data_IF_634558687039
#
_entry.id   IF_634558687039
#
_cell.length_a   1.000
_cell.length_b   1.000
_cell.length_c   1.000
_cell.angle_alpha   90.00
_cell.angle_beta   90.00
_cell.angle_gamma   90.00
#
_symmetry.space_group_name_H-M   'P 1'
#
loop_
_entity.id
_entity.type
_entity.pdbx_description
1 polymer ?
#
# COMPACT_ATOMS: atom_id res chain seq x y z
N UNK A 1 21.43 16.31 -18.46
CA UNK A 1 20.54 17.10 -17.81
C UNK A 1 18.75 16.57 -18.21
N UNK A 2 18.91 15.63 -18.73
CA UNK A 2 17.54 15.22 -19.20
C UNK A 2 16.72 14.35 -18.36
N UNK A 3 17.69 13.50 -17.95
CA UNK A 3 17.35 11.89 -17.11
C UNK A 3 17.52 12.92 -15.46
N UNK A 4 18.45 13.57 -15.20
CA UNK A 4 18.14 14.74 -14.27
C UNK A 4 16.94 15.27 -13.90
N UNK A 5 16.60 16.35 -14.80
CA UNK A 5 15.29 16.61 -14.31
C UNK A 5 13.83 15.83 -14.21
N UNK A 6 13.57 14.91 -15.32
CA UNK A 6 13.07 13.77 -15.01
C UNK A 6 12.85 13.17 -13.80
N UNK A 7 14.06 12.69 -12.99
CA UNK A 7 14.43 11.99 -11.97
C UNK A 7 13.82 12.97 -10.72
N UNK A 8 14.29 14.27 -10.64
CA UNK A 8 13.45 15.57 -10.01
C UNK A 8 12.23 15.74 -10.18
N UNK A 9 11.58 15.75 -11.15
CA UNK A 9 10.07 15.35 -11.39
C UNK A 9 9.33 14.22 -11.16
N UNK A 10 9.99 12.93 -11.25
CA UNK A 10 9.33 11.82 -10.13
C UNK A 10 9.20 12.09 -9.27
N UNK A 11 10.33 12.82 -8.25
CA UNK A 11 9.95 13.13 -6.57
C UNK A 11 8.90 14.14 -6.76
N UNK A 12 8.89 15.44 -7.07
CA UNK A 12 7.97 16.31 -6.86
C UNK A 12 6.21 15.79 -7.26
N UNK A 13 6.26 14.96 -8.13
CA UNK A 13 4.73 14.59 -8.68
C UNK A 13 4.34 13.91 -7.62
N UNK A 14 5.51 12.57 -6.88
CA UNK A 14 5.17 11.52 -5.53
C UNK A 14 4.48 12.28 -4.06
N UNK A 15 5.54 13.77 -4.08
CA UNK A 15 5.92 14.80 -2.85
C UNK A 15 4.25 15.34 -2.58
N UNK A 16 4.05 16.08 -4.52
CA UNK A 16 2.43 16.65 -4.29
C UNK A 16 1.54 15.47 -4.14
N UNK A 17 1.72 14.52 -4.60
CA UNK A 17 0.43 13.23 -3.96
C UNK A 17 0.69 12.94 -2.37
N UNK A 18 1.67 13.09 -1.70
CA UNK A 18 1.67 12.58 -0.68
C UNK A 18 1.10 13.65 -0.05
N UNK A 19 1.42 15.18 -0.27
CA UNK A 19 0.79 16.44 0.39
C UNK A 19 -0.64 16.03 0.12
N UNK A 20 -1.13 15.64 -1.16
CA UNK A 20 -2.66 15.53 -1.35
C UNK A 20 -2.95 14.45 -0.45
N UNK A 21 -3.03 13.05 -0.84
CA UNK A 21 -3.11 12.30 0.62
C UNK A 21 -3.46 12.57 2.03
N UNK A 22 -2.63 13.36 2.73
CA UNK A 22 -2.35 13.75 3.66
C UNK A 22 -3.60 14.77 3.83
N UNK A 23 -3.68 15.97 3.02
CA UNK A 23 -5.04 16.62 2.68
C UNK A 23 -6.25 16.12 2.89
N UNK A 24 -6.30 14.92 1.91
CA UNK A 24 -7.03 14.07 1.56
C UNK A 24 -8.18 13.27 2.94
N UNK A 25 -7.19 12.69 3.98
CA UNK A 25 -6.97 12.16 5.46
C UNK A 25 -7.90 12.72 6.06
N UNK A 26 -6.88 14.17 6.11
CA UNK A 26 -8.16 14.88 7.01
C UNK A 26 -8.88 15.86 6.58
N UNK A 27 -9.07 15.86 5.07
CA UNK A 27 -11.17 16.08 5.20
C UNK A 27 -11.75 14.90 5.41
N UNK A 28 -11.69 13.77 5.67
CA UNK A 28 -11.99 12.54 5.67
C UNK A 28 -12.72 12.76 7.50
N UNK A 29 -11.72 13.17 7.81
CA UNK A 29 -12.28 13.80 9.73
C UNK A 29 -12.86 14.97 10.08
N UNK A 30 -12.69 16.09 8.85
CA UNK A 30 -13.31 16.87 9.01
C UNK A 30 -14.21 17.24 8.56
N UNK A 31 -15.13 16.76 7.13
CA UNK A 31 -16.16 16.39 6.84
C UNK A 31 -17.32 16.24 8.02
N UNK A 32 -17.16 14.63 8.73
CA UNK A 32 -18.18 14.47 9.61
C UNK A 32 -17.99 15.20 10.94
N UNK A 33 -16.91 15.80 11.29
CA UNK A 33 -17.08 16.94 12.53
C UNK A 33 -17.67 17.99 12.24
N UNK A 34 -17.58 18.86 10.95
CA UNK A 34 -18.40 19.53 10.94
C UNK A 34 -19.80 19.44 10.83
N UNK A 35 -20.42 18.21 10.05
CA UNK A 35 -21.28 17.93 10.36
C UNK A 35 -22.24 17.65 11.37
N UNK A 36 -21.61 17.00 12.64
CA UNK A 36 -22.01 16.64 14.09
C UNK A 36 -21.97 17.78 14.96
N UNK A 37 -21.48 18.56 14.33
CA UNK A 37 -21.29 20.36 15.10
C UNK A 37 -19.92 20.79 15.73
N UNK A 38 -19.48 19.67 15.33
CA UNK A 38 -17.85 19.83 16.07
C UNK A 38 -16.82 21.38 15.87
N UNK A 39 -16.66 22.04 16.54
CA UNK A 39 -16.29 23.26 15.97
C UNK A 39 -14.33 22.58 16.26
N UNK A 40 -13.91 23.05 14.68
CA UNK A 40 -12.91 22.89 14.19
C UNK A 40 -11.63 23.72 13.53
N UNK A 41 -10.88 24.65 14.92
CA UNK A 41 -10.61 25.78 15.07
C UNK A 41 -9.36 25.44 13.71
N UNK A 42 -8.49 24.33 13.28
CA UNK A 42 -8.01 24.09 12.54
C UNK A 42 -7.94 23.09 11.57
N UNK A 43 -6.90 22.94 10.23
CA UNK A 43 -7.30 22.23 9.34
C UNK A 43 -5.98 22.67 8.56
N UNK A 44 -4.45 21.49 8.85
CA UNK A 44 -3.33 22.08 8.33
C UNK A 44 -2.48 20.77 7.94
N UNK A 45 -2.09 21.41 6.81
CA UNK A 45 -1.10 19.95 5.80
C UNK A 45 0.47 20.36 6.54
N UNK A 46 0.97 19.33 7.12
CA UNK A 46 2.28 19.90 7.37
C UNK A 46 2.22 20.23 9.24
N UNK A 47 3.69 20.20 9.25
CA UNK A 47 4.22 21.00 10.98
C UNK A 47 5.27 21.58 10.56
N UNK A 48 5.46 22.33 11.69
CA UNK A 48 6.19 23.69 11.73
C UNK A 48 5.94 24.92 11.56
N UNK A 49 6.69 26.11 10.93
CA UNK A 49 6.05 27.39 10.46
C UNK A 49 4.89 27.17 9.41
N UNK A 50 3.92 27.77 9.56
CA UNK A 50 3.30 28.28 8.35
C UNK A 50 3.77 28.63 7.25
N UNK A 51 3.19 28.15 6.02
CA UNK A 51 3.65 28.94 4.45
C UNK A 51 2.81 29.72 4.30
N UNK A 52 1.60 28.90 4.26
CA UNK A 52 0.04 29.81 3.69
C UNK A 52 -1.15 29.20 5.13
N UNK A 53 -1.79 30.21 5.33
CA UNK A 53 -3.11 29.94 5.33
C UNK A 53 -3.84 30.78 5.48
N UNK A 54 -5.22 30.43 5.32
CA UNK A 54 -6.29 31.75 5.27
C UNK A 54 -7.96 30.99 6.27
N UNK A 55 -8.30 32.15 7.43
CA UNK A 55 -9.52 31.74 7.73
C UNK A 55 -10.62 31.78 7.05
N UNK A 56 -11.46 30.51 6.82
CA UNK A 56 -12.69 30.41 6.26
C UNK A 56 -13.68 29.88 7.29
N UNK A 57 -14.45 31.22 7.50
CA UNK A 57 -15.60 30.58 8.95
C UNK A 57 -15.29 30.45 10.38
N UNK A 58 -15.15 29.07 11.02
CA UNK A 58 -14.45 29.21 12.44
C UNK A 58 -13.32 28.26 11.89
N UNK A 59 -12.67 28.15 10.84
CA UNK A 59 -11.59 27.16 10.26
C UNK A 59 -10.39 27.42 9.62
N UNK A 60 -9.32 27.52 10.52
CA UNK A 60 -7.97 27.98 9.38
C UNK A 60 -7.18 27.30 8.36
N UNK A 61 -7.37 26.70 7.47
CA UNK A 61 -6.81 25.96 5.90
C UNK A 61 -5.59 26.71 6.12
N UNK A 62 -4.42 25.20 6.11
CA UNK A 62 -3.25 26.19 6.03
C UNK A 62 -2.11 24.93 5.82
N UNK A 63 -1.04 25.17 4.93
CA UNK A 63 -0.05 24.18 4.63
C UNK A 63 1.21 25.16 5.32
N UNK A 64 1.85 23.87 6.28
CA UNK A 64 2.82 24.21 6.84
C UNK A 64 4.45 23.58 6.60
N UNK A 65 5.31 24.08 6.42
CA UNK A 65 6.80 23.79 5.86
C UNK A 65 7.55 22.98 6.13
N UNK A 66 7.14 21.52 7.08
CA UNK A 66 7.36 20.64 6.74
C UNK A 66 6.20 19.22 6.46
N UNK A 67 5.88 18.80 4.93
CA UNK A 67 5.17 17.84 4.90
C UNK A 67 5.00 16.90 5.08
N UNK A 68 5.14 16.09 6.71
CA UNK A 68 5.27 15.15 7.01
C UNK A 68 4.48 14.74 7.55
N UNK A 69 2.84 14.44 7.11
CA UNK A 69 1.75 14.70 7.89
C UNK A 69 0.65 15.82 8.02
N UNK A 70 -0.34 15.69 8.80
CA UNK A 70 -1.36 17.23 8.75
C UNK A 70 -1.77 16.48 9.70
N UNK A 71 -2.97 17.97 10.22
CA UNK A 71 -4.15 17.09 11.84
C UNK A 71 -5.14 18.14 11.29
N UNK A 72 -6.13 17.74 12.15
CA UNK A 72 -7.21 18.76 12.59
C UNK A 72 -7.60 19.12 13.64
N UNK A 73 -7.20 20.42 14.40
CA UNK A 73 -7.66 20.80 15.61
C UNK A 73 -9.02 20.41 15.93
N UNK A 74 -9.93 19.51 16.78
CA UNK A 74 -10.96 19.49 17.69
C UNK A 74 -11.53 19.86 18.83
N UNK A 75 -11.81 20.72 18.90
CA UNK A 75 -11.85 21.17 20.46
C UNK A 75 -12.73 19.90 21.07
N UNK A 76 -12.29 19.58 22.77
CA UNK A 76 -12.44 18.65 23.51
C UNK A 76 -12.35 17.33 22.79
N UNK A 77 -11.11 17.05 22.29
CA UNK A 77 -10.75 15.63 21.68
C UNK A 77 -10.79 15.00 23.12
N UNK A 78 -10.54 15.48 24.22
CA UNK A 78 -10.20 14.51 25.58
C UNK A 78 -11.64 14.72 27.16
N UNK A 79 -11.81 14.08 27.49
CA UNK A 79 -13.01 14.40 28.70
C UNK A 79 -12.40 15.29 29.60
N UNK A 80 -12.85 16.66 30.59
CA UNK A 80 -12.12 17.07 31.37
C UNK A 80 -11.98 15.99 32.60
N UNK A 81 -10.78 16.24 33.45
CA UNK A 81 -10.47 15.29 34.18
C UNK A 81 -11.98 14.95 35.90
N UNK A 82 -12.03 14.30 36.52
CA UNK A 82 -13.28 13.84 36.89
C UNK A 82 -13.31 14.95 38.37
N UNK A 83 -14.39 15.48 38.58
CA UNK A 83 -14.55 16.15 39.70
C UNK A 83 -14.10 15.47 41.25
N UNK A 84 -13.30 16.42 42.10
CA UNK A 84 -13.08 15.85 43.08
C UNK A 84 -12.28 14.63 43.61
N UNK A 85 -11.33 14.47 42.57
CA UNK A 85 -10.64 13.56 42.27
C UNK A 85 -9.13 14.51 42.59
N UNK A 86 -7.94 14.43 43.12
CA UNK A 86 -7.09 14.97 43.96
C UNK A 86 -6.01 15.19 42.65
N UNK A 87 -5.90 16.27 42.41
CA UNK A 87 -4.67 16.83 41.13
C UNK A 87 -3.50 15.69 41.82
N UNK A 88 -3.16 14.61 40.87
CA UNK A 88 -2.10 13.76 40.59
C UNK A 88 -1.19 14.56 39.94
N UNK A 89 0.36 15.01 40.42
CA UNK A 89 1.33 15.27 39.93
C UNK A 89 2.75 14.51 39.76
N UNK A 90 2.98 14.50 39.13
CA UNK A 90 4.28 13.76 38.03
C UNK A 90 4.24 13.29 36.05
N UNK A 91 5.42 13.67 36.12
CA UNK A 91 5.75 13.82 34.44
C UNK A 91 4.39 13.03 33.97
N UNK A 92 4.26 11.59 34.36
CA UNK A 92 2.86 11.45 33.58
C UNK A 92 1.68 12.21 33.60
N UNK A 93 1.05 13.04 34.56
CA UNK A 93 0.10 13.20 34.86
C UNK A 93 0.27 15.10 33.99
N UNK A 94 1.30 15.44 34.23
CA UNK A 94 1.86 16.20 33.35
C UNK A 94 1.58 16.54 32.04
N UNK A 95 2.02 15.22 31.38
CA UNK A 95 1.63 14.91 30.12
C UNK A 95 0.22 14.65 30.19
N UNK A 96 -1.06 14.21 30.83
CA UNK A 96 -1.87 13.92 30.29
C UNK A 96 -2.98 15.16 30.46
N UNK A 97 -2.26 16.07 31.82
CA UNK A 97 -2.83 17.26 31.82
C UNK A 97 -2.48 18.38 30.75
N UNK A 98 -1.30 18.51 30.26
CA UNK A 98 -0.88 19.27 29.07
C UNK A 98 -1.68 18.77 27.73
N UNK A 99 -1.70 17.61 27.26
CA UNK A 99 -2.93 16.98 26.48
C UNK A 99 -4.29 17.32 26.41
N UNK A 100 -4.64 17.80 27.47
CA UNK A 100 -6.18 18.05 27.54
C UNK A 100 -6.69 19.64 27.41
N UNK A 101 -5.59 20.53 28.20
CA UNK A 101 -5.26 21.82 27.58
C UNK A 101 -5.22 21.94 26.70
N UNK A 102 -3.89 21.66 25.79
CA UNK A 102 -4.03 21.80 24.26
C UNK A 102 -4.99 21.79 23.46
N UNK A 103 -6.32 21.33 24.26
CA UNK A 103 -7.49 21.26 23.39
C UNK A 103 -8.49 21.98 23.59
N UNK A 104 -8.43 22.55 24.76
CA UNK A 104 -9.29 23.28 25.61
C UNK A 104 -8.95 25.05 25.37
N UNK A 105 -7.69 25.39 25.00
CA UNK A 105 -7.53 26.50 24.50
C UNK A 105 -8.33 27.88 23.85
N UNK A 106 -9.15 26.66 22.60
CA UNK A 106 -9.60 27.12 21.32
C UNK A 106 -11.30 27.22 21.99
N UNK A 107 -11.81 26.87 23.14
CA UNK A 107 -13.04 26.44 23.81
C UNK A 107 -13.58 27.96 23.94
N UNK A 108 -14.26 29.37 23.16
CA UNK A 108 -15.15 30.09 22.91
C UNK A 108 -16.12 29.76 23.64
N UNK A 109 -16.40 31.04 24.75
CA UNK A 109 -18.18 31.22 25.07
C UNK A 109 -19.04 30.91 23.99
N UNK A 110 -20.19 29.95 24.20
CA UNK A 110 -20.76 29.45 22.99
C UNK A 110 -20.39 28.05 22.94
N UNK A 111 -19.59 27.51 22.67
CA UNK A 111 -18.93 25.87 22.08
C UNK A 111 -19.20 24.95 22.95
N UNK A 112 -19.86 25.00 24.29
CA UNK A 112 -20.00 24.51 25.35
C UNK A 112 -20.98 23.14 25.00
N UNK A 113 -21.43 22.79 23.54
CA UNK A 113 -22.37 21.53 23.30
C UNK A 113 -21.28 21.34 22.06
N UNK A 114 -20.22 21.91 21.71
CA UNK A 114 -19.51 21.55 20.24
C UNK A 114 -18.42 20.52 20.36
N UNK A 115 -18.14 19.95 21.79
CA UNK A 115 -16.63 19.11 21.61
C UNK A 115 -16.99 17.64 21.44
N UNK A 116 -15.63 17.45 21.31
CA UNK A 116 -15.85 16.06 20.52
C UNK A 116 -16.53 14.69 21.20
N UNK A 117 -15.86 14.80 23.06
CA UNK A 117 -15.63 14.01 23.90
C UNK A 117 -17.90 13.69 23.96
N UNK A 118 -17.97 14.67 23.79
CA UNK A 118 -19.67 14.85 24.37
C UNK A 118 -20.78 14.41 23.34
N UNK A 119 -20.26 13.72 21.59
CA UNK A 119 -20.52 13.22 20.86
C UNK A 119 -21.48 11.96 21.00
N UNK A 120 -22.22 10.90 20.77
CA UNK A 120 -22.37 10.01 21.17
C UNK A 120 -20.98 9.26 20.43
N UNK A 121 -20.91 7.39 20.89
CA UNK A 121 -19.72 6.74 20.59
C UNK A 121 -19.54 7.11 18.90
N UNK A 122 -20.64 6.66 18.16
CA UNK A 122 -21.20 5.94 17.10
C UNK A 122 -20.59 7.15 15.75
N UNK A 123 -20.41 8.92 16.02
CA UNK A 123 -20.44 9.81 15.51
C UNK A 123 -19.45 10.08 15.87
N UNK A 124 -18.32 9.99 17.28
CA UNK A 124 -16.67 10.14 17.12
C UNK A 124 -16.24 8.77 16.04
N UNK A 125 -16.54 7.59 16.64
CA UNK A 125 -16.37 6.68 15.49
C UNK A 125 -16.45 6.76 13.81
N UNK A 126 -17.03 7.71 13.43
CA UNK A 126 -17.15 8.04 11.99
C UNK A 126 -16.54 9.25 11.37
N UNK A 127 -16.35 10.64 12.66
CA UNK A 127 -15.23 10.74 12.52
C UNK A 127 -13.67 10.16 12.56
N UNK A 128 -13.69 9.08 13.41
CA UNK A 128 -12.28 9.23 13.65
C UNK A 128 -12.09 7.93 12.17
N UNK A 129 -13.11 7.12 11.58
CA UNK A 129 -12.89 6.36 11.33
C UNK A 129 -12.86 7.08 9.48
N UNK A 130 -13.04 8.46 9.36
CA UNK A 130 -13.48 9.49 7.99
C UNK A 130 -12.13 9.38 7.68
N UNK A 131 -10.93 9.74 7.88
CA UNK A 131 -9.49 9.81 7.53
C UNK A 131 -9.00 8.74 6.96
N UNK A 132 -8.84 7.58 7.84
CA UNK A 132 -8.58 6.44 6.77
C UNK A 132 -9.17 5.84 5.73
N UNK A 133 -10.28 5.82 6.12
CA UNK A 133 -11.34 5.66 5.25
C UNK A 133 -11.21 6.40 3.63
N UNK A 134 -11.28 8.03 3.80
CA UNK A 134 -10.49 8.70 2.68
C UNK A 134 -9.08 7.81 1.99
N UNK A 135 -8.55 7.31 2.56
CA UNK A 135 -7.23 7.41 2.27
C UNK A 135 -7.39 5.81 1.71
N UNK A 136 -8.65 4.75 1.88
CA UNK A 136 -9.19 3.65 1.27
C UNK A 136 -9.26 3.82 -0.32
N UNK A 137 -10.67 4.81 -0.23
CA UNK A 137 -11.22 5.48 -1.41
C UNK A 137 -9.93 5.94 -2.20
N UNK A 138 -9.48 6.92 -2.08
CA UNK A 138 -8.05 7.59 -2.46
C UNK A 138 -6.96 6.11 -3.41
N UNK A 139 -6.82 5.36 -2.91
CA UNK A 139 -5.79 4.37 -3.03
C UNK A 139 -7.13 3.13 -3.84
N UNK A 140 -7.68 3.52 -3.49
CA UNK A 140 -9.72 2.27 -4.82
C UNK A 140 -9.14 2.93 -6.03
N UNK A 141 -9.41 4.71 -6.02
CA UNK A 141 -9.62 4.93 -7.36
C UNK A 141 -8.42 4.97 -7.99
N UNK A 142 -7.40 5.01 -7.65
CA UNK A 142 -5.88 5.21 -7.80
C UNK A 142 -5.46 4.06 -8.88
N UNK A 143 -5.82 2.79 -8.17
CA UNK A 143 -5.64 1.66 -8.48
C UNK A 143 -6.30 1.25 -9.40
N UNK A 144 -7.89 1.39 -9.78
CA UNK A 144 -8.95 1.17 -10.89
C UNK A 144 -8.58 2.09 -11.69
N UNK A 145 -8.03 3.68 -11.90
CA UNK A 145 -7.63 4.45 -12.87
C UNK A 145 -6.17 3.63 -13.58
N UNK A 146 -5.28 3.13 -12.44
CA UNK A 146 -4.18 2.26 -13.28
C UNK A 146 -4.84 1.32 -14.18
N UNK A 147 -5.41 0.21 -13.42
CA UNK A 147 -5.52 -1.35 -13.69
C UNK A 147 -6.70 -1.02 -14.94
N UNK A 148 -7.41 -0.47 -14.74
CA UNK A 148 -9.04 0.17 -15.53
C UNK A 148 -8.96 0.70 -17.22
N UNK A 149 -7.97 1.74 -16.67
CA UNK A 149 -8.03 3.18 -17.27
C UNK A 149 -6.68 3.22 -18.47
N UNK A 150 -5.41 2.56 -17.67
CA UNK A 150 -3.84 2.15 -18.64
C UNK A 150 -4.06 0.97 -19.23
N UNK A 151 -4.45 -0.09 -18.03
CA UNK A 151 -4.08 -1.97 -18.18
C UNK A 151 -3.13 -2.15 -17.88
N UNK A 152 -3.17 -3.46 -17.87
CA UNK A 152 -2.04 -4.31 -17.02
C UNK A 152 -1.06 -5.09 -18.27
N UNK A 153 0.40 -4.65 -18.13
CA UNK A 153 0.99 -5.69 -18.78
C UNK A 153 1.00 -7.15 -18.83
N UNK A 154 0.51 -7.83 -19.52
CA UNK A 154 0.51 -9.40 -19.50
C UNK A 154 1.66 -9.85 -20.75
N UNK A 155 1.33 -11.61 -20.21
CA UNK A 155 1.84 -12.01 -21.46
C UNK A 155 0.47 -12.31 -22.66
N UNK A 156 0.63 -12.14 -23.58
CA UNK A 156 -0.18 -12.34 -24.77
C UNK A 156 -0.28 -13.97 -25.28
N UNK A 157 -1.18 -14.06 -26.03
CA UNK A 157 -0.91 -15.38 -26.53
C UNK A 157 -0.53 -16.03 -27.93
N UNK A 158 0.39 -14.89 -28.06
CA UNK A 158 1.26 -14.29 -29.38
C UNK A 158 2.85 -15.04 -29.51
N UNK A 159 3.72 -15.64 -29.99
CA UNK A 159 4.55 -16.09 -29.56
C UNK A 159 5.75 -15.01 -30.35
N UNK A 160 6.36 -14.25 -29.11
CA UNK A 160 7.50 -13.19 -29.68
C UNK A 160 8.64 -13.74 -30.02
N UNK A 161 9.39 -14.98 -29.38
CA UNK A 161 10.32 -15.30 -29.94
C UNK A 161 10.08 -17.38 -29.54
N UNK A 162 10.91 -17.53 -30.87
CA UNK A 162 10.41 -19.77 -29.89
C UNK A 162 12.66 -19.87 -29.76
N UNK A 163 12.78 -20.45 -28.53
CA UNK A 163 14.02 -20.80 -28.19
C UNK A 163 14.64 -21.87 -28.72
N UNK A 164 16.04 -21.84 -29.47
CA UNK A 164 16.84 -22.65 -29.75
C UNK A 164 16.56 -24.67 -28.40
N UNK A 165 16.60 -24.13 -27.66
CA UNK A 165 16.70 -24.74 -26.18
C UNK A 165 15.74 -24.74 -25.21
N UNK A 166 15.09 -25.57 -23.99
CA UNK A 166 14.99 -25.66 -23.03
C UNK A 166 15.77 -26.13 -21.76
N UNK A 167 16.85 -25.44 -21.48
CA UNK A 167 17.79 -25.11 -20.05
C UNK A 167 16.84 -25.83 -19.32
N UNK A 168 17.59 -26.97 -18.74
CA UNK A 168 16.91 -27.84 -17.49
C UNK A 168 16.84 -26.93 -16.36
N UNK A 169 17.61 -25.68 -16.07
CA UNK A 169 17.58 -24.75 -15.11
C UNK A 169 16.59 -23.34 -15.11
N UNK A 170 16.70 -22.49 -14.51
CA UNK A 170 16.10 -21.13 -14.73
C UNK A 170 17.36 -20.04 -15.41
N UNK A 171 18.28 -20.82 -16.20
CA UNK A 171 19.44 -20.46 -16.86
C UNK A 171 18.61 -19.79 -18.29
N UNK A 172 19.10 -18.55 -18.83
CA UNK A 172 19.55 -17.83 -19.66
C UNK A 172 19.85 -18.18 -21.10
N UNK A 173 20.89 -19.04 -21.02
CA UNK A 173 21.59 -19.59 -22.20
C UNK A 173 21.41 -20.86 -22.26
N UNK A 174 21.33 -21.56 -23.36
CA UNK A 174 21.63 -22.95 -23.90
C UNK A 174 22.85 -23.67 -23.64
N UNK A 175 22.91 -24.72 -23.08
CA UNK A 175 24.19 -25.77 -23.55
C UNK A 175 23.83 -26.56 -24.01
N UNK A 176 25.15 -27.46 -24.65
CA UNK A 176 25.14 -28.51 -25.72
C UNK A 176 23.89 -29.49 -25.07
N UNK A 177 24.03 -29.68 -23.79
CA UNK A 177 22.79 -30.88 -23.39
C UNK A 177 21.62 -30.98 -23.20
N UNK A 178 21.48 -29.71 -23.37
CA UNK A 178 19.82 -29.13 -22.97
C UNK A 178 19.35 -29.47 -23.94
N UNK A 179 18.28 -30.35 -24.16
CA UNK A 179 17.01 -30.76 -24.97
C UNK A 179 16.52 -29.36 -25.96
N UNK A 180 16.06 -30.06 -27.53
CA UNK A 180 15.67 -28.82 -28.48
C UNK A 180 14.08 -28.40 -28.18
N UNK A 181 14.06 -27.12 -27.95
CA UNK A 181 12.98 -26.36 -27.42
C UNK A 181 11.75 -27.63 -28.53
N UNK A 182 10.74 -27.83 -27.90
CA UNK A 182 9.62 -28.42 -28.00
C UNK A 182 8.59 -27.58 -29.26
N UNK A 183 8.60 -26.19 -29.27
CA UNK A 183 8.11 -25.33 -30.06
C UNK A 183 8.63 -25.46 -31.78
N UNK A 184 10.08 -25.01 -30.95
CA UNK A 184 10.68 -25.17 -32.89
C UNK A 184 11.03 -26.53 -33.26
N UNK A 185 10.81 -27.65 -32.56
CA UNK A 185 10.75 -28.90 -33.30
C UNK A 185 9.38 -29.49 -34.29
N UNK A 186 8.46 -28.59 -33.23
CA UNK A 186 7.14 -28.60 -33.62
C UNK A 186 6.90 -27.63 -34.79
N UNK A 187 7.88 -26.27 -35.46
CA UNK A 187 8.19 -25.74 -36.36
C UNK A 187 6.93 -24.22 -35.76
N UNK A 188 6.56 -23.81 -34.60
CA UNK A 188 6.26 -22.61 -33.95
C UNK A 188 7.31 -21.49 -34.24
N UNK A 189 6.70 -20.47 -34.69
CA UNK A 189 7.64 -19.25 -35.32
C UNK A 189 7.11 -18.07 -34.91
N UNK A 190 7.66 -17.40 -34.35
CA UNK A 190 7.51 -15.97 -34.07
C UNK A 190 6.21 -15.15 -34.92
N UNK A 191 5.43 -14.73 -34.47
CA UNK A 191 3.55 -13.95 -34.82
C UNK A 191 2.69 -15.09 -34.84
N UNK A 192 2.91 -16.45 -34.51
CA UNK A 192 2.19 -17.37 -34.38
C UNK A 192 1.47 -17.03 -32.81
N UNK A 193 -0.30 -17.06 -32.74
CA UNK A 193 -1.00 -16.72 -31.60
C UNK A 193 -1.96 -18.25 -31.60
N UNK A 194 -1.39 -18.45 -30.41
CA UNK A 194 -1.88 -19.90 -29.87
C UNK A 194 -3.48 -19.59 -29.26
N UNK A 195 -4.36 -20.38 -29.77
CA UNK A 195 -5.65 -19.96 -29.84
C UNK A 195 -6.62 -21.30 -28.89
N UNK A 196 -6.04 -22.41 -28.96
CA UNK A 196 -6.36 -23.45 -28.26
C UNK A 196 -5.01 -24.09 -27.90
N UNK A 197 -5.45 -24.94 -26.84
CA UNK A 197 -4.58 -26.12 -26.71
C UNK A 197 -5.06 -26.91 -25.94
N UNK A 198 -4.91 -28.62 -26.25
CA UNK A 198 -5.95 -29.80 -25.92
C UNK A 198 -7.35 -30.01 -26.25
N UNK A 199 -7.57 -28.67 -27.09
CA UNK A 199 -9.19 -28.54 -27.20
C UNK A 199 -9.45 -27.61 -26.62
N UNK A 200 -9.02 -26.65 -25.83
CA UNK A 200 -9.80 -25.58 -24.45
C UNK A 200 -9.11 -24.55 -25.24
N UNK A 201 -10.26 -23.52 -25.45
CA UNK A 201 -9.82 -22.18 -26.05
C UNK A 201 -8.57 -21.45 -24.54
N UNK A 202 -7.80 -20.95 -25.49
CA UNK A 202 -6.72 -19.60 -24.75
C UNK A 202 -7.05 -18.60 -25.05
N UNK A 203 -7.65 -17.92 -23.67
CA UNK A 203 -7.90 -16.15 -23.60
C UNK A 203 -6.86 -15.70 -23.08
N UNK A 204 -5.79 -16.78 -22.37
CA UNK A 204 -4.93 -15.32 -21.18
C UNK A 204 -3.75 -16.57 -21.09
N UNK A 205 -2.71 -16.77 -21.49
CA UNK A 205 -1.68 -17.47 -20.89
C UNK A 205 -1.42 -17.77 -19.32
N UNK A 206 -1.72 -16.74 -18.48
CA UNK A 206 -1.13 -17.23 -17.35
C UNK A 206 -2.28 -18.70 -16.97
N UNK A 207 -3.66 -18.09 -17.10
CA UNK A 207 -4.60 -19.04 -16.84
C UNK A 207 -4.19 -20.62 -17.85
N UNK A 208 -4.21 -20.44 -18.72
CA UNK A 208 -4.19 -21.24 -19.95
C UNK A 208 -2.84 -22.45 -19.93
N UNK A 209 -1.99 -22.07 -19.42
CA UNK A 209 -0.49 -22.62 -19.06
C UNK A 209 -0.74 -23.97 -18.57
N UNK A 210 -1.42 -23.90 -17.79
CA UNK A 210 -1.75 -25.40 -17.04
C UNK A 210 -2.62 -26.36 -17.69
N UNK A 211 -2.81 -25.74 -18.91
CA UNK A 211 -3.15 -27.00 -19.73
C UNK A 211 -2.08 -27.79 -20.10
N UNK A 212 -1.24 -27.46 -20.65
CA UNK A 212 0.17 -28.24 -21.17
C UNK A 212 0.19 -29.85 -20.23
N UNK A 213 0.16 -30.73 -20.35
CA UNK A 213 0.38 -31.85 -20.00
C UNK A 213 1.81 -32.51 -20.05
N UNK A 214 2.65 -32.40 -18.85
CA UNK A 214 4.42 -32.36 -19.10
C UNK A 214 4.84 -34.14 -19.50
N UNK A 215 5.37 -34.20 -20.10
CA UNK A 215 5.79 -35.30 -20.71
C UNK A 215 4.97 -36.39 -21.65
N UNK A 216 3.77 -35.53 -22.17
CA UNK A 216 2.67 -36.32 -23.14
C UNK A 216 2.31 -35.01 -24.07
N UNK A 217 2.19 -35.61 -25.22
CA UNK A 217 2.00 -35.17 -26.73
C UNK A 217 0.53 -34.48 -26.30
N UNK A 218 0.71 -33.15 -26.50
CA UNK A 218 -0.22 -32.00 -26.52
C UNK A 218 -0.48 -31.55 -28.08
N UNK A 219 -1.95 -31.36 -27.68
CA UNK A 219 -2.07 -30.91 -29.54
C UNK A 219 -2.72 -29.20 -29.17
N UNK A 220 -1.86 -28.28 -30.24
CA UNK A 220 -2.20 -26.56 -29.82
C UNK A 220 -2.58 -26.20 -31.16
N UNK A 221 -3.67 -25.12 -31.62
CA UNK A 221 -4.10 -24.65 -32.35
C UNK A 221 -3.36 -23.41 -32.63
N UNK A 222 -2.68 -22.67 -33.89
CA UNK A 222 -2.09 -21.49 -33.67
C UNK A 222 -2.07 -20.88 -35.16
N UNK A 223 -2.67 -19.81 -34.90
CA UNK A 223 -2.64 -18.78 -36.44
C UNK A 223 -1.17 -18.05 -36.57
N UNK A 224 -1.27 -18.25 -37.91
CA UNK A 224 -0.36 -17.44 -38.20
C UNK A 224 -0.30 -16.18 -38.75
N UNK A 225 0.88 -15.22 -38.42
CA UNK A 225 0.60 -13.85 -38.84
C UNK A 225 -0.58 -13.51 -39.97
N UNK A 226 -0.69 -14.52 -40.87
CA UNK A 226 -1.57 -14.39 -42.04
C UNK A 226 -2.82 -14.97 -41.63
N UNK A 227 -3.13 -15.07 -40.89
CA UNK A 227 -4.41 -15.77 -39.77
C UNK A 227 -4.54 -17.09 -40.07
N UNK A 228 -3.99 -18.11 -40.85
CA UNK A 228 -3.93 -19.40 -41.47
C UNK A 228 -3.58 -20.16 -39.93
N UNK A 229 -5.61 -20.84 -39.81
CA UNK A 229 -4.97 -22.01 -38.44
C UNK A 229 -4.51 -22.98 -39.07
N UNK A 230 -3.26 -23.75 -37.82
CA UNK A 230 -3.02 -25.18 -38.21
C UNK A 230 -3.07 -25.64 -36.64
N UNK A 231 -3.12 -27.16 -36.79
CA UNK A 231 -2.55 -28.01 -35.30
C UNK A 231 -1.27 -28.63 -35.34
N UNK A 232 -0.84 -28.51 -34.44
CA UNK A 232 0.34 -28.76 -34.36
C UNK A 232 0.94 -29.63 -32.91
N UNK A 233 1.01 -30.67 -32.73
CA UNK A 233 1.38 -31.24 -31.56
C UNK A 233 2.64 -31.40 -31.21
N UNK A 234 3.20 -31.21 -30.04
CA UNK A 234 4.48 -31.71 -29.74
C UNK A 234 3.97 -31.73 -28.09
N UNK A 235 5.45 -32.17 -27.09
CA UNK A 235 5.46 -32.70 -26.24
C UNK A 235 6.45 -32.04 -25.05
N UNK A 236 5.91 -31.06 -24.44
CA UNK A 236 6.88 -30.50 -23.42
C UNK A 236 7.75 -31.24 -22.61
N UNK A 237 8.66 -30.42 -22.25
CA UNK A 237 10.07 -30.61 -21.41
C UNK A 237 9.54 -30.17 -19.84
N UNK A 238 9.85 -31.48 -18.80
CA UNK A 238 9.59 -31.08 -17.72
C UNK A 238 11.22 -30.22 -17.15
N UNK A 239 10.67 -28.68 -16.99
CA UNK A 239 12.22 -27.80 -16.42
C UNK A 239 12.08 -27.38 -15.25
N UNK A 240 12.88 -26.93 -14.08
CA UNK A 240 12.74 -26.45 -13.07
C UNK A 240 12.51 -24.95 -13.52
N UNK A 241 11.13 -24.86 -12.71
CA UNK A 241 11.16 -23.44 -12.99
C UNK A 241 10.69 -22.40 -11.52
N UNK A 242 11.24 -20.95 -11.25
CA UNK A 242 10.35 -20.88 -10.02
C UNK A 242 8.88 -20.70 -9.56
N UNK A 243 8.28 -21.10 -8.61
CA UNK A 243 7.22 -20.81 -8.30
C UNK A 243 6.56 -19.59 -8.28
N UNK A 244 6.08 -19.31 -9.16
CA UNK A 244 5.33 -17.67 -8.83
C UNK A 244 3.67 -17.94 -8.48
N UNK A 245 3.44 -17.10 -7.07
CA UNK A 245 2.16 -17.25 -6.65
C UNK A 245 2.05 -16.04 -6.39
N UNK A 246 0.81 -15.21 -6.43
CA UNK A 246 0.32 -13.82 -6.63
C UNK A 246 1.06 -13.23 -7.51
N UNK A 247 1.85 -13.32 -8.65
CA UNK A 247 2.70 -12.50 -9.33
C UNK A 247 4.28 -12.09 -8.69
N UNK A 248 4.10 -12.99 -7.38
CA UNK A 248 5.68 -12.81 -6.97
C UNK A 248 6.23 -14.04 -7.01
N UNK A 249 8.07 -14.15 -7.08
CA UNK A 249 8.67 -15.75 -6.98
C UNK A 249 8.87 -15.88 -5.60
N UNK A 250 8.16 -17.28 -5.42
CA UNK A 250 8.14 -17.84 -3.70
C UNK A 250 9.66 -17.99 -3.30
N UNK A 251 9.89 -17.68 -2.30
CA UNK A 251 11.71 -17.70 -1.63
C UNK A 251 11.27 -18.52 -0.20
N UNK A 252 12.75 -19.64 -0.41
CA UNK A 252 12.73 -20.88 0.54
C UNK A 252 13.55 -19.70 1.84
N UNK A 253 12.88 -20.56 3.14
CA UNK A 253 13.93 -19.59 4.28
C UNK A 253 15.17 -19.00 4.58
N UNK A 254 15.98 -19.67 3.48
CA UNK A 254 17.41 -19.07 3.27
C UNK A 254 17.37 -17.90 2.01
N UNK A 255 16.18 -17.85 1.18
CA UNK A 255 15.95 -16.25 0.02
C UNK A 255 16.46 -16.92 -1.30
N UNK A 256 16.06 -18.20 -1.51
CA UNK A 256 16.50 -18.92 -2.70
C UNK A 256 15.03 -19.08 -2.80
N UNK A 257 14.83 -18.84 -4.49
CA UNK A 257 13.83 -19.40 -5.40
C UNK A 257 13.09 -20.97 -5.36
N UNK A 258 11.96 -21.14 -4.82
CA UNK A 258 11.16 -22.62 -4.48
C UNK A 258 11.30 -23.04 -6.05
N UNK A 259 11.59 -24.22 -6.51
CA UNK A 259 11.90 -24.73 -7.87
C UNK A 259 11.16 -25.56 -8.14
N UNK A 260 9.81 -25.86 -8.60
CA UNK A 260 9.27 -26.75 -8.98
C UNK A 260 9.40 -27.29 -10.61
N UNK A 261 9.05 -28.67 -10.76
CA UNK A 261 8.93 -28.95 -12.36
C UNK A 261 7.95 -28.71 -12.77
N UNK A 262 7.73 -27.21 -13.96
CA UNK A 262 6.84 -27.69 -15.01
C UNK A 262 6.88 -27.73 -16.32
N UNK A 263 5.88 -27.99 -16.99
CA UNK A 263 6.29 -27.97 -18.77
C UNK A 263 6.12 -26.98 -19.38
N UNK A 264 7.41 -27.17 -20.16
CA UNK A 264 7.66 -25.80 -20.72
C UNK A 264 8.09 -26.42 -22.30
N UNK A 265 7.56 -25.30 -23.59
CA UNK A 265 7.72 -25.47 -24.72
C UNK A 265 8.73 -24.87 -25.13
N UNK A 266 9.35 -23.71 -24.97
CA UNK A 266 10.61 -23.15 -25.36
C UNK A 266 10.12 -22.28 -26.21
N UNK A 267 9.01 -21.12 -25.83
CA UNK A 267 8.46 -19.70 -26.53
C UNK A 267 8.83 -18.87 -25.32
N UNK A 268 8.97 -17.87 -26.07
CA UNK A 268 8.56 -16.21 -25.09
C UNK A 268 7.18 -15.61 -26.10
N UNK A 269 6.59 -15.19 -24.72
CA UNK A 269 5.27 -14.27 -25.61
C UNK A 269 5.32 -13.42 -25.97
N UNK A 270 4.64 -12.35 -26.47
CA UNK A 270 4.83 -10.73 -26.39
C UNK A 270 4.07 -10.58 -25.27
N UNK A 271 4.08 -9.53 -25.17
CA UNK A 271 3.40 -8.91 -23.80
C UNK A 271 2.23 -8.00 -24.56
N UNK A 272 0.88 -7.59 -24.16
CA UNK A 272 -0.02 -6.71 -24.35
C UNK A 272 -0.33 -6.45 -22.89
N UNK A 273 -0.63 -5.15 -23.45
CA UNK A 273 -0.83 -3.93 -22.36
C UNK A 273 -2.50 -4.36 -22.59
N UNK A 274 -3.28 -4.51 -21.32
CA UNK A 274 -4.63 -5.16 -21.57
C UNK A 274 -5.00 -4.60 -20.25
N UNK A 275 -6.65 -3.60 -20.49
CA UNK A 275 -7.65 -2.66 -19.71
C UNK A 275 -7.91 -4.22 -18.57
N UNK A 276 -8.44 -3.85 -17.73
CA UNK A 276 -9.24 -4.68 -16.45
C UNK A 276 -10.06 -4.50 -16.21
N UNK A 277 -11.39 -5.05 -16.06
CA UNK A 277 -12.20 -5.00 -15.97
C UNK A 277 -12.86 -3.84 -14.66
N UNK A 278 -13.60 -3.34 -13.96
CA UNK A 278 -13.42 -2.41 -12.54
C UNK A 278 -13.79 -3.17 -11.77
N UNK A 279 -14.40 -4.48 -12.00
CA UNK A 279 -14.80 -5.46 -10.79
C UNK A 279 -13.10 -5.96 -10.61
N UNK A 280 -12.50 -6.59 -11.62
CA UNK A 280 -11.10 -7.22 -11.48
C UNK A 280 -10.29 -6.10 -10.31
N UNK A 281 -10.27 -4.85 -11.29
CA UNK A 281 -9.09 -3.75 -10.18
C UNK A 281 -10.22 -3.58 -9.17
N UNK A 282 -11.18 -3.14 -8.59
CA UNK A 282 -11.87 -3.10 -7.31
C UNK A 282 -11.26 -4.78 -6.37
N UNK A 283 -11.08 -5.80 -6.78
CA UNK A 283 -10.78 -7.38 -6.55
C UNK A 283 -9.11 -6.67 -5.99
N UNK A 284 -8.09 -6.48 -7.24
CA UNK A 284 -6.78 -5.80 -7.08
C UNK A 284 -6.86 -5.08 -5.60
N UNK A 285 -7.79 -4.18 -5.70
CA UNK A 285 -7.43 -3.17 -4.18
C UNK A 285 -7.83 -3.93 -3.27
N UNK A 286 -9.02 -4.72 -3.13
CA UNK A 286 -9.17 -5.20 -1.91
C UNK A 286 -8.03 -6.54 -1.37
N UNK A 287 -7.13 -7.08 -2.40
CA UNK A 287 -6.08 -7.73 -1.90
C UNK A 287 -4.58 -6.89 -1.78
N UNK A 288 -4.90 -5.86 -2.17
CA UNK A 288 -3.42 -4.78 -1.79
C UNK A 288 -3.71 -4.42 -0.30
N UNK A 289 -4.86 -4.32 -0.36
CA UNK A 289 -5.60 -4.09 1.45
C UNK A 289 -4.78 -4.88 2.43
N UNK A 290 -5.26 -6.13 2.13
CA UNK A 290 -4.88 -7.09 2.58
C UNK A 290 -3.43 -7.23 2.90
N UNK A 291 -2.42 -7.66 1.65
CA UNK A 291 -1.06 -7.72 1.76
C UNK A 291 -0.90 -6.39 2.58
N UNK A 292 -0.66 -5.17 2.82
CA UNK A 292 -0.35 -4.10 3.08
C UNK A 292 -0.78 -4.37 4.64
N UNK A 293 -2.15 -5.05 5.26
CA UNK A 293 -2.40 -5.62 6.48
C UNK A 293 -1.36 -6.82 7.11
N UNK A 294 -0.97 -7.68 6.29
CA UNK A 294 -0.39 -8.54 6.54
C UNK A 294 1.23 -7.91 6.72
N UNK A 295 1.99 -7.21 5.83
CA UNK A 295 3.19 -6.65 5.87
C UNK A 295 3.08 -6.01 7.54
N UNK A 296 2.03 -5.33 7.97
CA UNK A 296 1.69 -4.22 9.08
C UNK A 296 2.34 -5.69 10.12
N UNK A 297 2.10 -6.72 10.27
CA UNK A 297 2.30 -7.79 11.04
C UNK A 297 3.46 -8.29 11.06
N UNK A 298 4.41 -7.87 9.76
CA UNK A 298 5.43 -8.63 9.62
C UNK A 298 6.32 -7.68 10.18
N UNK A 299 5.95 -6.37 10.20
CA UNK A 299 7.03 -5.25 10.59
C UNK A 299 7.98 -5.36 11.58
N UNK A 300 7.66 -5.38 12.56
CA UNK A 300 8.97 -5.84 13.49
C UNK A 300 10.27 -7.15 12.84
N UNK A 301 9.74 -7.84 11.87
CA UNK A 301 10.75 -8.67 11.37
C UNK A 301 11.64 -7.92 10.53
N UNK A 302 11.00 -7.07 9.61
CA UNK A 302 11.02 -6.50 8.58
C UNK A 302 11.89 -5.20 8.82
N UNK A 303 12.05 -4.90 9.80
CA UNK A 303 12.40 -3.37 10.99
C UNK A 303 13.71 -3.90 11.00
N UNK A 304 13.99 -5.47 12.03
CA UNK A 304 15.49 -6.23 12.23
C UNK A 304 16.22 -6.16 11.43
N UNK A 305 15.48 -7.07 9.88
CA UNK A 305 16.02 -7.17 8.67
C UNK A 305 17.14 -6.32 8.42
N UNK A 306 16.21 -4.81 8.21
CA UNK A 306 16.39 -3.62 7.45
C UNK A 306 18.10 -3.29 8.60
N UNK A 307 17.74 -3.18 9.90
CA UNK A 307 19.01 -3.17 10.84
C UNK A 307 20.09 -4.12 10.30
N UNK A 308 19.63 -5.22 10.20
CA UNK A 308 21.13 -6.31 9.95
C UNK A 308 21.33 -5.59 8.36
N UNK A 309 20.79 -5.37 7.53
CA UNK A 309 21.16 -5.05 6.01
C UNK A 309 22.35 -3.90 6.59
N UNK A 310 21.58 -3.28 6.79
CA UNK A 310 22.24 -1.59 7.39
C UNK A 310 23.21 -1.37 7.75
N UNK A 311 23.95 -2.41 8.88
CA UNK A 311 24.34 -1.97 9.83
C UNK A 311 25.82 -3.35 9.30
N UNK A 312 25.36 -4.46 9.35
CA UNK A 312 25.88 -6.26 8.55
C UNK A 312 26.15 -6.03 7.41
N UNK A 313 26.14 -4.75 6.64
CA UNK A 313 26.53 -5.11 5.19
C UNK A 313 25.46 -6.32 4.09
N UNK A 314 24.72 -7.09 4.27
CA UNK A 314 24.16 -7.90 3.57
C UNK A 314 22.99 -6.84 2.98
N UNK A 315 22.67 -7.45 1.31
CA UNK A 315 21.89 -6.81 0.32
C UNK A 315 20.28 -6.71 0.99
N UNK A 316 20.09 -5.63 1.05
CA UNK A 316 18.35 -5.55 1.30
C UNK A 316 17.54 -5.80 0.22
N UNK A 317 16.15 -6.17 1.11
CA UNK A 317 15.34 -7.31 0.44
C UNK A 317 14.80 -5.91 -0.50
N UNK A 318 14.27 -6.27 -1.58
CA UNK A 318 13.52 -5.04 -2.39
C UNK A 318 11.86 -5.03 -1.89
N UNK A 319 11.35 -6.54 -1.15
CA UNK A 319 10.59 -6.06 -0.19
C UNK A 319 10.38 -5.27 1.07
N UNK A 320 11.33 -4.89 1.30
CA UNK A 320 11.33 -4.15 2.40
C UNK A 320 10.62 -2.68 2.51
N UNK A 321 10.65 -2.61 4.12
CA UNK A 321 9.78 -0.96 4.22
C UNK A 321 10.73 0.16 3.87
N UNK A 322 10.27 0.83 3.41
CA UNK A 322 10.72 2.03 2.23
C UNK A 322 10.04 3.48 2.76
N UNK A 323 11.66 4.75 3.04
CA UNK A 323 11.02 5.53 3.84
C UNK A 323 10.26 6.31 3.13
N UNK A 324 9.94 7.52 3.44
CA UNK A 324 9.54 8.78 3.04
C UNK A 324 11.08 9.13 1.26
N UNK A 325 12.22 9.23 1.84
CA UNK A 325 12.99 9.38 1.28
C UNK A 325 13.01 8.66 0.00
N UNK A 326 13.44 7.42 0.56
CA UNK A 326 13.35 5.91 -0.84
C UNK A 326 12.00 6.16 -1.38
N UNK A 327 10.59 6.00 -1.54
CA UNK A 327 9.60 6.17 -1.93
C UNK A 327 10.29 7.68 -3.05
N UNK A 328 10.32 8.34 -2.16
CA UNK A 328 11.03 9.78 -3.62
C UNK A 328 12.21 8.82 -4.36
N UNK A 329 13.07 8.18 -4.06
CA UNK A 329 14.46 7.56 -4.73
C UNK A 329 13.52 6.48 -6.06
N UNK A 330 12.40 6.32 -5.33
CA UNK A 330 11.64 5.05 -6.16
C UNK A 330 11.43 5.69 -7.74
N UNK A 331 10.20 6.88 -7.31
CA UNK A 331 9.85 7.61 -8.22
C UNK A 331 10.63 8.17 -9.20
N UNK A 332 11.91 9.26 -8.67
CA UNK A 332 12.72 9.18 -9.99
C UNK A 332 13.24 8.64 -10.30
N UNK A 333 13.61 7.66 -10.01
CA UNK A 333 14.08 6.06 -11.20
C UNK A 333 13.18 5.76 -11.84
N UNK A 334 12.32 5.54 -11.73
CA UNK A 334 10.79 5.26 -12.71
C UNK A 334 10.69 6.67 -13.52
N UNK A 335 10.36 7.74 -12.98
CA UNK A 335 10.31 8.70 -14.02
C UNK A 335 11.83 8.81 -14.76
N UNK A 336 12.89 8.73 -14.42
CA UNK A 336 14.31 8.87 -15.39
C UNK A 336 14.39 7.47 -16.30
N UNK A 337 13.65 6.58 -15.69
CA UNK A 337 13.95 5.34 -16.77
C UNK A 337 14.14 5.31 -18.40
N UNK A 338 14.74 5.15 -18.92
CA UNK A 338 15.19 5.94 -20.58
C UNK A 338 14.60 4.63 -21.15
N UNK A 339 14.65 3.48 -20.47
CA UNK A 339 13.72 2.19 -21.41
C UNK A 339 12.44 1.79 -21.08
N UNK A 340 11.62 2.62 -20.33
CA UNK A 340 10.14 2.70 -19.76
C UNK A 340 9.87 3.46 -20.71
N UNK A 341 8.23 3.60 -21.31
CA UNK A 341 7.28 4.21 -21.83
C UNK A 341 6.89 5.23 -21.19
N UNK A 342 6.50 6.28 -21.66
CA UNK A 342 5.49 7.75 -20.75
C UNK A 342 4.39 6.80 -19.95
N UNK A 343 3.75 5.91 -20.84
CA UNK A 343 2.37 5.27 -19.95
C UNK A 343 3.22 3.94 -18.87
N UNK A 344 3.99 3.72 -18.82
CA UNK A 344 4.76 2.26 -17.73
C UNK A 344 5.30 3.52 -16.46
N UNK A 345 5.88 4.49 -16.75
CA UNK A 345 5.99 5.39 -15.81
C UNK A 345 5.08 6.19 -14.82
N UNK A 346 3.75 6.74 -15.91
CA UNK A 346 2.60 7.22 -15.27
C UNK A 346 2.07 6.22 -14.31
N UNK A 347 1.76 4.62 -14.78
CA UNK A 347 1.22 3.71 -14.15
C UNK A 347 1.86 3.30 -13.17
N UNK A 348 3.56 3.27 -12.97
CA UNK A 348 4.40 3.18 -12.08
C UNK A 348 4.31 4.29 -10.79
N UNK A 349 3.99 5.37 -11.09
CA UNK A 349 3.91 6.79 -9.90
C UNK A 349 2.41 6.91 -9.39
N UNK A 350 0.88 6.38 -10.36
CA UNK A 350 0.26 5.97 -9.63
C UNK A 350 -0.19 4.44 -8.89
N UNK A 351 0.47 3.85 -9.30
CA UNK A 351 0.60 2.49 -8.50
C UNK A 351 1.70 2.99 -7.15
N UNK A 352 2.76 3.80 -6.97
CA UNK A 352 3.24 4.01 -5.79
C UNK A 352 2.11 5.10 -4.49
N UNK A 353 1.39 5.91 -5.33
CA UNK A 353 0.34 6.65 -4.45
C UNK A 353 -0.60 5.82 -4.43
N UNK A 354 -1.08 5.16 -4.81
CA UNK A 354 -2.12 4.14 -4.89
C UNK A 354 -1.81 2.99 -3.20
N UNK A 355 -0.42 2.60 -3.45
CA UNK A 355 0.03 1.70 -2.34
C UNK A 355 0.14 2.27 -1.03
N UNK A 356 1.08 3.85 -0.81
CA UNK A 356 0.95 4.82 -0.05
C UNK A 356 -0.38 5.05 0.56
N UNK A 357 -1.32 5.07 -0.35
CA UNK A 357 -3.05 5.71 0.77
C UNK A 357 -3.40 4.41 1.45
N UNK A 358 -3.20 3.17 0.51
CA UNK A 358 -3.48 1.82 1.55
C UNK A 358 -2.35 1.56 2.40
N UNK A 359 -1.29 1.90 2.74
CA UNK A 359 -0.62 2.00 3.83
C UNK A 359 -0.92 3.13 4.89
N UNK A 360 -0.92 4.25 4.63
CA UNK A 360 -1.79 5.16 5.47
C UNK A 360 -3.45 5.02 6.32
N UNK A 361 -4.09 4.24 5.35
CA UNK A 361 -5.36 3.50 5.50
C UNK A 361 -5.11 2.53 6.95
N UNK A 362 -4.33 1.48 6.11
CA UNK A 362 -3.72 0.39 7.13
C UNK A 362 -3.28 0.83 8.86
N UNK A 363 -1.92 1.54 8.30
CA UNK A 363 -1.02 2.06 9.60
C UNK A 363 -2.36 3.19 10.83
N UNK A 364 -3.26 3.75 9.91
CA UNK A 364 -4.19 4.28 10.89
C UNK A 364 -5.32 3.66 11.46
N UNK A 365 -5.43 2.58 10.83
CA UNK A 365 -6.16 1.59 11.48
C UNK A 365 -5.63 0.67 12.87
N UNK A 366 -4.34 0.57 13.46
CA UNK A 366 -3.62 0.39 13.80
C UNK A 366 -4.39 0.94 15.38
N UNK A 367 -4.82 -0.23 16.24
CA UNK A 367 -5.60 0.54 17.71
C UNK A 367 -4.73 0.54 18.25
N UNK A 368 -3.41 1.79 18.09
CA UNK A 368 -2.72 2.19 18.90
C UNK A 368 -2.69 3.84 18.91
N UNK A 369 -2.59 4.63 20.23
CA UNK A 369 -2.27 6.00 19.79
C UNK A 369 -1.05 6.64 19.63
N UNK A 370 -0.74 7.37 18.76
CA UNK A 370 -1.86 8.48 18.30
C UNK A 370 -2.46 8.01 17.35
N UNK A 371 -2.47 7.19 16.42
CA UNK A 371 -3.20 6.41 15.46
C UNK A 371 -4.95 7.02 15.54
N UNK A 372 -5.98 6.83 14.47
CA UNK A 372 -7.54 7.18 14.33
C UNK A 372 -7.44 5.84 14.83
N UNK A 373 -6.89 4.62 14.49
CA UNK A 373 -7.16 3.06 15.28
C UNK A 373 -7.79 3.19 16.88
N UNK A 374 -6.57 3.74 17.85
CA UNK A 374 -6.68 4.04 18.44
C UNK A 374 -7.64 4.94 19.29
N UNK A 375 -8.32 5.69 18.87
CA UNK A 375 -9.26 6.68 19.13
C UNK A 375 -10.15 5.60 19.01
N UNK A 376 -10.76 4.88 17.74
CA UNK A 376 -11.70 3.94 17.21
C UNK A 376 -11.76 2.85 18.04
N UNK A 377 -10.65 2.59 18.67
CA UNK A 377 -10.41 1.21 19.91
C UNK A 377 -10.67 1.70 20.94
N UNK A 378 -11.30 3.27 21.38
CA UNK A 378 -11.16 3.46 22.71
C UNK A 378 -12.98 3.57 22.63
N UNK A 379 -13.22 4.16 21.21
CA UNK A 379 -14.96 4.21 21.09
C UNK A 379 -15.79 2.78 21.14
N UNK A 380 -14.93 1.89 20.77
CA UNK A 380 -15.16 0.66 20.50
C UNK A 380 -15.41 -0.11 22.36
N UNK A 381 -14.17 -0.25 23.17
CA UNK A 381 -14.05 -0.16 24.45
C UNK A 381 -14.65 0.63 25.36
N UNK A 382 -15.68 1.99 24.71
CA UNK A 382 -16.15 2.52 25.41
C UNK A 382 -18.03 1.94 25.73
N UNK A 383 -18.57 1.58 24.13
CA UNK A 383 -19.70 0.84 23.68
C UNK A 383 -19.79 -0.16 24.50
N UNK A 384 -18.62 -0.95 24.92
CA UNK A 384 -18.71 -2.46 25.33
C UNK A 384 -19.14 -2.16 26.86
N UNK A 385 -18.27 -1.01 27.34
CA UNK A 385 -18.39 -0.57 28.32
C UNK A 385 -19.84 0.15 28.95
N UNK A 386 -20.20 1.12 28.29
CA UNK A 386 -21.67 1.03 28.15
C UNK A 386 -23.03 0.42 28.50
N UNK A 387 -22.56 -0.53 27.35
CA UNK A 387 -23.17 -1.87 26.91
C UNK A 387 -23.63 -2.95 28.30
N UNK A 388 -22.73 -3.17 29.10
CA UNK A 388 -22.37 -3.70 30.45
C UNK A 388 -22.90 -3.15 31.03
N UNK A 389 -22.61 -2.29 31.64
CA UNK A 389 -23.18 -1.44 32.76
C UNK A 389 -24.71 -1.16 32.40
N UNK A 390 -25.31 -0.79 31.35
CA UNK A 390 -26.91 -1.40 31.37
C UNK A 390 -27.55 -2.52 31.14
N UNK A 391 -27.12 -3.45 31.11
CA UNK A 391 -27.00 -4.83 30.81
C UNK A 391 -27.16 -5.26 33.03
N UNK A 392 -26.17 -4.45 33.43
CA UNK A 392 -26.15 -4.58 35.01
C UNK A 392 -26.88 -3.55 35.64
N UNK A 393 -27.62 -3.02 35.14
CA UNK A 393 -28.84 -1.91 35.65
C UNK A 393 -27.40 -0.92 36.26
N UNK A 394 -26.50 -0.47 36.23
CA UNK A 394 -25.39 0.66 36.73
C UNK A 394 -25.72 1.75 35.83
N UNK A 395 -25.08 2.67 36.86
CA UNK A 395 -25.30 4.39 36.20
C UNK A 395 -24.19 4.15 35.07
N UNK A 396 -24.55 5.37 34.15
CA UNK A 396 -23.64 5.34 32.77
C UNK A 396 -22.17 5.78 33.27
N UNK A 397 -21.30 5.04 32.56
CA UNK A 397 -19.44 4.98 33.08
C UNK A 397 -19.15 6.13 32.81
N UNK A 398 -19.68 7.58 31.65
CA UNK A 398 -19.44 8.30 31.44
C UNK A 398 -18.77 8.17 30.20
N UNK A 399 -18.31 9.02 29.36
CA UNK A 399 -16.93 9.02 28.20
C UNK A 399 -15.53 8.30 28.36
N UNK A 400 -15.38 7.47 27.86
CA UNK A 400 -14.17 6.68 27.87
C UNK A 400 -12.75 7.66 27.85
N UNK A 401 -11.90 7.53 29.07
CA UNK A 401 -10.82 8.87 29.14
C UNK A 401 -9.31 8.70 28.45
N UNK A 402 -9.27 8.94 26.91
CA UNK A 402 -8.44 8.27 26.48
C UNK A 402 -6.80 9.29 26.64
N UNK A 403 -7.21 10.36 27.75
CA UNK A 403 -6.32 10.90 28.13
C UNK A 403 -4.97 10.07 28.87
N UNK A 404 -5.48 9.09 29.64
CA UNK A 404 -5.11 8.20 30.14
C UNK A 404 -3.91 7.62 29.72
N UNK A 405 -3.80 7.16 28.42
CA UNK A 405 -3.00 6.53 27.51
C UNK A 405 -1.74 7.62 26.93
N UNK A 406 -1.70 8.88 27.27
CA UNK A 406 -0.62 9.22 26.96
C UNK A 406 0.77 8.97 26.87
N UNK A 407 0.89 8.54 28.24
CA UNK A 407 2.23 7.89 28.30
C UNK A 407 2.63 6.90 27.08
N UNK A 408 1.49 5.61 27.39
CA UNK A 408 1.59 4.81 26.33
C UNK A 408 1.60 5.58 24.51
N UNK A 409 0.76 6.46 24.56
CA UNK A 409 1.19 7.30 23.68
C UNK A 409 2.17 7.28 23.09
N UNK A 410 3.46 7.79 24.13
CA UNK A 410 4.61 8.70 23.95
C UNK A 410 5.35 7.64 23.68
N UNK A 411 5.76 6.45 24.28
CA UNK A 411 6.14 5.31 24.28
C UNK A 411 6.14 4.34 22.12
N UNK A 412 4.91 4.86 21.98
CA UNK A 412 4.94 4.41 20.94
C UNK A 412 5.31 5.17 19.68
N UNK A 413 5.44 6.91 20.09
CA UNK A 413 5.40 7.62 19.10
C UNK A 413 7.03 7.25 18.99
N UNK A 414 7.37 7.16 20.08
CA UNK A 414 8.98 6.86 20.12
C UNK A 414 9.67 6.08 19.44
N UNK A 415 9.04 5.19 19.23
CA UNK A 415 9.43 3.56 18.49
C UNK A 415 9.08 3.77 17.15
N UNK A 416 8.02 4.30 16.49
CA UNK A 416 7.63 5.11 15.73
C UNK A 416 8.75 5.33 15.10
N UNK A 417 9.05 7.14 15.69
CA UNK A 417 10.36 8.02 15.34
C UNK A 417 11.54 7.09 15.00
N UNK A 418 12.05 6.21 16.18
CA UNK A 418 13.05 5.44 16.09
C UNK A 418 13.06 4.67 14.55
N UNK A 419 12.10 3.68 14.47
CA UNK A 419 11.73 3.22 13.38
C UNK A 419 11.58 3.97 12.24
N UNK A 420 11.22 4.95 11.69
CA UNK A 420 11.57 5.76 11.04
C UNK A 420 12.80 6.24 10.34
N UNK A 421 13.77 6.71 11.48
CA UNK A 421 15.09 7.57 11.64
C UNK A 421 15.79 6.11 10.94
N UNK A 422 15.65 4.82 11.21
CA UNK A 422 16.38 3.83 10.77
C UNK A 422 16.02 3.42 9.68
N UNK A 423 14.86 3.48 9.11
CA UNK A 423 14.91 3.28 7.63
C UNK A 423 15.03 4.14 6.86
N UNK A 424 15.00 5.51 7.17
CA UNK A 424 15.74 6.63 6.39
C UNK A 424 17.14 6.37 6.56
N UNK A 425 17.95 6.20 7.39
CA UNK A 425 19.26 5.63 7.12
C UNK A 425 19.56 4.81 6.37
N UNK A 426 18.54 3.64 6.61
CA UNK A 426 18.91 2.44 5.47
C UNK A 426 18.75 2.92 3.62
N UNK A 427 17.74 3.86 3.74
CA UNK A 427 17.35 4.27 2.38
C UNK A 427 18.80 5.08 1.58
N UNK A 428 19.55 5.86 2.80
CA UNK A 428 20.37 6.80 2.70
C UNK A 428 21.72 6.08 1.89
N UNK A 429 21.78 4.80 2.66
CA UNK A 429 23.15 3.75 2.69
C UNK A 429 23.02 2.58 1.72
N UNK A 430 21.52 2.02 2.23
CA UNK A 430 21.95 0.54 1.60
C UNK A 430 20.57 1.36 0.79
N UNK A 431 20.22 1.90 -0.54
CA UNK A 431 18.76 2.03 -0.99
C UNK A 431 18.62 0.72 -1.85
N UNK A 432 17.15 0.42 -2.47
CA UNK A 432 16.30 -0.76 -2.68
C UNK A 432 16.96 -0.02 -4.13
N UNK A 433 18.04 -1.30 -4.73
CA UNK A 433 18.35 -1.36 -6.29
C UNK A 433 16.67 -1.81 -7.51
N UNK A 434 16.12 -0.94 -8.42
CA UNK A 434 15.07 -1.56 -8.75
C UNK A 434 15.32 -2.33 -10.34
#
# INVERSE_FOLDING_TARGET
VTESLLYILGILIVALGIGFSIGWHELGHLIPAKLFGVKVPQYMIGFGPKVFSKKIGETEYGVKLIPLGGYISMIGMYPPAKPGKPVKTGFFWDMITAARDAHSQYVEPGDENRKFYQLPVWKRMIIMFGGPFMNLILGTVLITVALSGIGVQQASTTIATVSACVPASAQTSCSPSDPASPALVAGLKPGDKILQINGSPVSNWSSSANLLVGGKSNTLVVASQSGQQREVSLTPVLAQRPLVQGGAVKLDSKGNPILIAKPVIGIILATETRPLSVGESLAASGQSVVQVGQMIFQLPQQVAAVGQSTFGGSVRKADGPVSVIGIGQIAGEVASNTKATFVEKLQSEIGILASLNFALFAFNMLPLLPLDGGHVAGGVYEAIKKGLFRLFRKPNPGPADTALLMPLTWVVFIAMMAMSALIIIADLVNPIAI
#
